data_IF_774919896317
#
_entry.id   IF_774919896317
#
_cell.length_a   1.000
_cell.length_b   1.000
_cell.length_c   1.000
_cell.angle_alpha   90.00
_cell.angle_beta   90.00
_cell.angle_gamma   90.00
#
_symmetry.space_group_name_H-M   'P 1'
#
loop_
_entity.id
_entity.type
_entity.pdbx_description
1 polymer ?
#
# COMPACT_ATOMS: atom_id res chain seq x y z
N UNK A 1 6.37 44.63 -10.01
CA UNK A 1 6.11 45.18 -8.94
C UNK A 1 6.32 43.39 -7.77
N UNK A 2 7.37 43.28 -7.12
CA UNK A 2 7.12 42.29 -6.41
C UNK A 2 6.16 42.67 -5.09
N UNK A 3 4.90 41.72 -5.49
CA UNK A 3 3.76 41.65 -4.33
C UNK A 3 4.61 40.78 -3.46
N UNK A 4 4.82 41.75 -2.17
CA UNK A 4 4.79 41.57 -0.67
C UNK A 4 3.80 40.45 -0.19
N UNK A 5 4.63 38.77 -0.41
CA UNK A 5 3.92 38.21 0.17
C UNK A 5 3.48 38.01 1.99
N UNK A 6 2.32 38.17 2.00
CA UNK A 6 1.66 38.24 3.51
C UNK A 6 2.45 36.76 4.24
N UNK A 7 2.91 37.43 5.57
CA UNK A 7 3.28 36.40 6.84
C UNK A 7 2.43 35.62 6.44
N UNK A 8 2.37 34.39 6.90
CA UNK A 8 1.53 33.33 6.99
C UNK A 8 1.24 32.89 8.36
N UNK A 9 0.13 32.92 9.06
CA UNK A 9 -1.03 33.11 9.79
C UNK A 9 -0.25 31.85 10.63
N UNK A 10 0.21 32.40 11.82
CA UNK A 10 0.93 31.50 12.96
C UNK A 10 -0.35 30.85 14.34
N UNK A 11 -1.46 30.87 14.29
CA UNK A 11 -2.63 30.96 14.77
C UNK A 11 -3.69 29.91 14.11
N UNK A 12 -4.47 28.78 14.56
CA UNK A 12 -5.38 28.94 13.86
C UNK A 12 -6.48 29.40 13.80
N UNK A 13 -6.70 30.07 14.49
CA UNK A 13 -7.89 30.99 14.65
C UNK A 13 -7.31 32.27 13.17
N UNK A 14 -6.24 32.72 12.67
CA UNK A 14 -5.53 33.36 11.75
C UNK A 14 -6.12 32.41 10.66
N UNK A 15 -5.83 31.21 10.41
CA UNK A 15 -5.85 30.04 9.08
C UNK A 15 -7.78 30.29 8.55
N UNK A 16 -8.41 30.50 9.69
CA UNK A 16 -9.92 30.54 9.03
C UNK A 16 -10.06 31.74 8.03
N UNK A 17 -9.77 32.88 7.89
CA UNK A 17 -9.46 34.10 6.80
C UNK A 17 -8.78 33.83 5.82
N UNK A 18 -7.62 32.78 5.96
CA UNK A 18 -6.76 32.67 4.91
C UNK A 18 -6.78 31.66 3.93
N UNK A 19 -7.08 32.39 3.16
CA UNK A 19 -7.03 30.89 1.36
C UNK A 19 -5.75 30.83 1.80
N UNK A 20 -5.60 29.55 1.13
CA UNK A 20 -4.13 28.65 0.55
C UNK A 20 -4.10 28.70 -0.92
N UNK A 21 -5.22 28.30 -1.86
CA UNK A 21 -5.42 28.56 -3.27
C UNK A 21 -4.34 29.45 -3.96
N UNK A 22 -3.20 28.30 -4.47
CA UNK A 22 -1.89 28.88 -5.30
C UNK A 22 -0.63 29.22 -4.20
N UNK A 23 -0.61 28.78 -3.09
CA UNK A 23 0.27 29.09 -2.28
C UNK A 23 0.72 27.77 -1.65
N UNK A 24 1.75 27.26 -2.23
CA UNK A 24 2.33 25.46 -1.92
C UNK A 24 2.49 25.69 -0.34
N UNK A 25 3.47 26.96 0.28
CA UNK A 25 4.30 26.46 1.33
C UNK A 25 2.99 27.27 2.98
N UNK A 26 1.80 27.47 1.65
CA UNK A 26 0.96 27.71 3.25
C UNK A 26 -0.43 26.66 3.58
N UNK A 27 -0.33 25.54 1.75
CA UNK A 27 -1.02 24.49 2.22
C UNK A 27 -0.56 23.25 2.71
N UNK A 28 0.73 23.14 3.21
CA UNK A 28 1.80 22.47 3.66
C UNK A 28 1.67 22.84 5.19
N UNK A 29 1.83 24.19 5.35
CA UNK A 29 1.68 24.77 6.85
C UNK A 29 0.12 24.55 7.67
N UNK A 30 -0.77 24.78 7.12
CA UNK A 30 -2.41 24.41 6.98
C UNK A 30 -2.20 22.95 7.68
N UNK A 31 -1.67 22.17 6.47
CA UNK A 31 -2.16 20.79 6.61
C UNK A 31 -1.17 20.00 7.90
N UNK A 32 -0.08 20.63 8.21
CA UNK A 32 0.30 20.56 9.73
C UNK A 32 0.11 20.71 10.50
N UNK A 33 -0.10 21.76 10.94
CA UNK A 33 -1.22 22.80 12.23
C UNK A 33 -2.64 21.62 12.16
N UNK A 34 -2.85 21.17 11.03
CA UNK A 34 -4.07 20.49 11.55
C UNK A 34 -4.04 18.66 11.52
N UNK A 35 -2.63 18.42 11.95
CA UNK A 35 -2.09 16.88 12.08
C UNK A 35 -2.08 16.51 11.07
N UNK A 36 -1.86 16.50 9.89
CA UNK A 36 -1.75 15.70 8.92
C UNK A 36 -0.28 15.38 8.56
N UNK A 37 -0.19 13.89 7.82
CA UNK A 37 1.14 13.43 7.59
C UNK A 37 2.26 14.56 6.68
N UNK A 38 3.34 14.93 6.72
CA UNK A 38 4.63 15.35 5.64
C UNK A 38 3.82 15.08 4.86
N UNK A 39 4.43 16.36 3.93
CA UNK A 39 3.92 16.46 2.60
C UNK A 39 2.62 16.54 2.18
N UNK A 40 1.66 16.15 3.33
CA UNK A 40 0.15 16.40 3.19
C UNK A 40 -0.59 17.98 2.81
N UNK A 41 -1.27 18.19 1.88
CA UNK A 41 -1.56 19.70 1.09
C UNK A 41 -3.12 19.77 1.76
N UNK A 42 -3.61 21.25 2.32
CA UNK A 42 -4.74 22.00 2.35
C UNK A 42 -5.46 22.93 1.45
N UNK A 43 -5.92 22.72 0.55
CA UNK A 43 -5.84 23.92 -0.11
C UNK A 43 -7.47 24.42 0.26
N UNK A 44 -7.18 25.19 0.79
CA UNK A 44 -8.84 26.11 1.94
C UNK A 44 -9.05 27.35 0.63
N UNK A 45 -9.74 26.99 0.84
CA UNK A 45 -10.95 28.22 -0.34
C UNK A 45 -12.07 28.88 0.63
N UNK A 46 -12.47 29.99 0.24
CA UNK A 46 -12.98 31.01 0.71
C UNK A 46 -14.39 31.37 0.23
N UNK A 47 -15.13 30.20 0.63
CA UNK A 47 -16.79 30.55 -0.34
C UNK A 47 -17.66 31.64 0.09
N UNK A 48 -18.47 32.25 -0.38
CA UNK A 48 -19.65 33.19 0.37
C UNK A 48 -21.04 32.38 0.13
N UNK A 49 -21.74 31.75 1.13
CA UNK A 49 -22.94 30.85 0.94
C UNK A 49 -24.17 31.99 1.32
N UNK A 50 -24.87 32.05 0.24
CA UNK A 50 -26.31 32.81 0.54
C UNK A 50 -26.99 32.15 2.08
N UNK A 51 -27.21 32.85 2.84
CA UNK A 51 -28.34 32.03 4.05
C UNK A 51 -29.67 33.16 3.90
N UNK A 52 -30.54 31.97 4.01
CA UNK A 52 -31.76 32.58 4.69
C UNK A 52 -31.73 33.56 5.58
N UNK A 53 -32.72 34.52 5.12
CA UNK A 53 -32.98 35.80 6.51
C UNK A 53 -33.55 35.21 8.00
N UNK A 54 -34.56 34.27 7.81
CA UNK A 54 -34.68 32.93 8.88
C UNK A 54 -33.61 32.98 9.71
N UNK A 55 -32.12 32.52 9.28
CA UNK A 55 -31.14 31.97 9.68
C UNK A 55 -30.13 33.41 9.84
N UNK A 56 -30.14 34.44 9.26
CA UNK A 56 -29.08 35.30 9.09
C UNK A 56 -29.17 36.59 10.36
N UNK A 57 -30.83 36.62 10.38
CA UNK A 57 -31.02 37.63 11.73
C UNK A 57 -30.40 37.04 13.00
N UNK A 58 -31.08 35.74 13.83
CA UNK A 58 -30.64 35.70 14.76
C UNK A 58 -28.77 35.11 14.87
N UNK A 59 -28.46 35.28 14.02
CA UNK A 59 -26.41 34.92 13.44
C UNK A 59 -26.37 36.53 13.98
N UNK A 60 -26.47 37.45 13.90
CA UNK A 60 -26.00 38.93 13.87
C UNK A 60 -26.73 39.57 15.41
N UNK A 61 -27.52 38.99 15.86
CA UNK A 61 -28.01 38.94 17.09
C UNK A 61 -26.63 38.84 18.04
N UNK A 62 -26.13 37.90 18.05
CA UNK A 62 -25.60 37.20 18.94
C UNK A 62 -24.09 37.30 18.87
N UNK A 63 -22.93 37.80 20.36
CA UNK A 63 -22.38 38.25 20.14
C UNK A 63 -21.24 37.13 20.25
N UNK A 64 -20.10 37.08 18.97
CA UNK A 64 -19.34 36.56 18.70
C UNK A 64 -19.52 35.67 17.86
N UNK A 65 -20.61 35.83 16.69
CA UNK A 65 -21.26 35.18 15.57
C UNK A 65 -20.18 35.60 14.57
N UNK A 66 -20.36 34.32 13.41
CA UNK A 66 -19.55 34.86 12.24
C UNK A 66 -19.78 35.76 11.45
N UNK A 67 -19.41 36.88 10.77
CA UNK A 67 -19.55 38.14 10.72
C UNK A 67 -20.28 37.75 9.18
N UNK A 68 -22.05 38.08 9.39
CA UNK A 68 -23.07 38.01 8.37
C UNK A 68 -22.57 39.22 7.30
N UNK A 69 -22.89 39.08 6.22
CA UNK A 69 -22.13 40.84 5.13
C UNK A 69 -23.74 40.60 4.18
N UNK A 70 -24.47 42.01 3.88
CA UNK A 70 -25.64 41.62 3.40
C UNK A 70 -25.10 42.52 2.12
N UNK A 71 -25.21 41.75 0.92
CA UNK A 71 -24.86 42.06 -0.33
C UNK A 71 -25.83 43.18 -0.68
N UNK A 72 -25.33 43.96 -2.03
CA UNK A 72 -25.90 45.12 -2.38
C UNK A 72 -27.55 44.72 -3.31
N UNK A 73 -27.94 43.66 -3.80
CA UNK A 73 -29.09 42.66 -3.97
C UNK A 73 -29.98 42.20 -2.93
N UNK A 74 -29.73 42.79 -0.92
CA UNK A 74 -30.32 42.33 -0.07
C UNK A 74 -30.25 41.15 0.44
N UNK A 75 -29.10 40.03 -0.19
CA UNK A 75 -29.36 38.70 0.12
C UNK A 75 -27.90 39.02 1.40
N UNK A 76 -28.44 38.31 2.21
CA UNK A 76 -27.67 37.58 3.59
C UNK A 76 -26.61 36.96 3.10
N UNK A 77 -25.23 37.12 3.46
CA UNK A 77 -24.45 36.07 2.79
C UNK A 77 -23.29 35.94 4.24
N UNK A 78 -22.53 34.66 4.33
CA UNK A 78 -21.40 34.25 5.11
C UNK A 78 -20.55 34.04 4.58
N UNK A 79 -19.56 34.23 4.53
CA UNK A 79 -18.07 33.21 4.55
C UNK A 79 -18.42 32.02 5.16
N UNK A 80 -17.86 30.84 4.53
CA UNK A 80 -17.62 29.81 4.58
C UNK A 80 -16.45 29.17 3.78
N UNK A 81 -15.69 28.49 4.85
CA UNK A 81 -14.14 27.54 4.78
C UNK A 81 -14.58 26.53 4.10
N UNK A 82 -14.31 26.40 2.76
CA UNK A 82 -14.17 25.00 2.25
C UNK A 82 -12.51 24.33 1.53
N UNK A 83 -12.52 23.33 2.52
CA UNK A 83 -10.84 22.37 2.31
C UNK A 83 -11.27 21.50 1.35
N UNK A 84 -10.41 21.10 0.28
CA UNK A 84 -9.68 20.03 0.11
C UNK A 84 -8.24 19.42 0.11
N UNK A 85 -8.34 18.46 1.16
CA UNK A 85 -7.06 17.43 1.45
C UNK A 85 -6.60 17.05 0.72
N UNK A 86 -5.53 16.93 0.45
CA UNK A 86 -4.64 16.35 -0.89
C UNK A 86 -2.89 15.18 -0.31
N UNK A 87 -3.16 14.34 0.42
CA UNK A 87 -2.79 13.66 0.57
C UNK A 87 -1.49 13.18 -0.43
N UNK A 88 -0.69 14.44 -0.64
CA UNK A 88 0.46 14.35 -1.71
C UNK A 88 0.48 16.38 -2.55
N UNK A 89 0.67 16.48 -3.52
CA UNK A 89 1.11 17.80 -4.35
C UNK A 89 0.02 17.45 -5.37
N UNK A 90 -0.90 18.52 -4.96
CA UNK A 90 -2.08 18.66 -6.20
C UNK A 90 -2.59 18.39 -7.11
N UNK A 91 -0.82 19.07 -8.05
CA UNK A 91 -0.44 18.98 -9.29
C UNK A 91 -0.47 17.45 -10.47
N UNK A 92 0.21 16.96 -9.11
CA UNK A 92 0.27 15.40 -9.20
C UNK A 92 -1.03 14.21 -9.43
N UNK A 93 -1.95 14.71 -9.37
CA UNK A 93 -3.72 14.39 -9.04
C UNK A 93 -3.28 13.31 -8.06
N UNK A 94 -2.67 13.51 -6.68
CA UNK A 94 -2.92 12.45 -5.66
C UNK A 94 -4.72 11.90 -5.38
N UNK A 95 -5.02 11.74 -4.06
CA UNK A 95 -5.94 11.37 -3.48
C UNK A 95 -6.49 12.06 -3.04
N UNK A 96 -7.54 12.85 -2.95
CA UNK A 96 -8.20 14.03 -2.21
C UNK A 96 -9.23 13.96 -1.42
N UNK A 97 -9.91 15.02 -0.08
CA UNK A 97 -10.61 13.85 0.15
C UNK A 97 -11.11 15.43 0.69
N UNK A 98 -12.76 15.54 0.63
CA UNK A 98 -13.64 16.73 1.01
C UNK A 98 -13.92 17.20 2.56
N UNK A 99 -13.51 15.94 3.07
CA UNK A 99 -14.00 15.55 4.60
C UNK A 99 -12.83 15.29 5.45
N UNK A 100 -12.48 16.48 6.45
CA UNK A 100 -11.52 16.45 7.37
C UNK A 100 -11.12 14.47 8.12
N UNK A 101 -12.61 14.24 8.49
CA UNK A 101 -12.58 12.79 9.57
C UNK A 101 -11.88 12.01 8.28
N UNK A 102 -12.49 12.02 6.99
CA UNK A 102 -12.16 10.59 6.27
C UNK A 102 -10.52 10.97 6.06
N UNK A 103 -10.30 11.70 5.54
CA UNK A 103 -8.46 12.52 5.60
C UNK A 103 -7.88 11.57 6.99
N UNK A 104 -8.22 11.87 8.05
CA UNK A 104 -7.60 11.78 9.12
C UNK A 104 -7.53 10.35 9.23
N UNK A 105 -8.57 9.68 8.94
CA UNK A 105 -8.61 7.88 8.68
C UNK A 105 -7.59 7.62 7.77
N UNK A 106 -7.77 8.20 7.32
CA UNK A 106 -6.57 7.98 5.77
C UNK A 106 -5.19 7.88 6.29
N UNK A 107 -5.21 9.27 6.67
CA UNK A 107 -3.42 9.74 7.58
C UNK A 107 -3.93 8.18 8.62
N UNK A 108 -4.51 8.16 9.22
CA UNK A 108 -3.83 7.33 10.26
C UNK A 108 -3.63 5.36 10.01
N UNK A 109 -3.76 5.04 8.87
CA UNK A 109 -3.66 3.94 8.38
C UNK A 109 -2.09 3.81 7.97
N UNK A 110 -1.58 4.57 7.67
CA UNK A 110 0.30 4.45 7.93
C UNK A 110 0.75 5.66 8.92
N UNK A 111 1.37 4.45 9.29
CA UNK A 111 2.51 4.99 10.56
C UNK A 111 3.49 5.89 9.79
N UNK A 112 3.29 7.10 10.12
CA UNK A 112 4.17 8.10 10.19
C UNK A 112 4.72 8.69 11.00
N UNK A 113 6.28 8.11 11.32
CA UNK A 113 6.96 8.44 12.52
C UNK A 113 7.27 9.76 12.74
N UNK A 114 6.61 10.94 13.58
CA UNK A 114 7.10 11.89 13.80
C UNK A 114 8.49 12.40 13.38
N UNK A 115 9.25 12.97 11.74
CA UNK A 115 10.46 13.51 11.74
C UNK A 115 10.53 14.40 12.68
N UNK A 116 11.28 13.94 13.35
CA UNK A 116 11.89 15.39 14.16
C UNK A 116 12.07 16.59 13.80
N UNK A 117 11.30 17.69 13.30
CA UNK A 117 11.48 18.66 12.59
C UNK A 117 12.49 19.54 13.28
N UNK A 118 13.21 19.17 14.52
CA UNK A 118 14.30 20.44 14.52
C UNK A 118 15.63 19.80 13.70
N UNK A 119 15.63 20.14 12.60
CA UNK A 119 16.36 20.38 11.43
C UNK A 119 16.90 21.89 11.23
N UNK A 120 16.86 22.26 12.23
CA UNK A 120 17.64 23.93 12.05
C UNK A 120 19.45 23.86 12.24
N UNK A 121 19.72 22.45 13.07
CA UNK A 121 21.13 22.68 13.51
C UNK A 121 21.93 21.41 13.27
N UNK A 122 21.74 20.26 12.88
CA UNK A 122 22.88 18.87 12.69
C UNK A 122 22.08 17.72 12.37
N UNK A 123 21.76 18.23 10.75
CA UNK A 123 21.69 16.52 9.88
C UNK A 123 23.06 17.24 8.94
N UNK A 124 24.36 16.88 9.00
CA UNK A 124 25.09 16.49 8.17
C UNK A 124 25.86 15.23 8.58
N UNK A 125 24.90 14.29 8.43
CA UNK A 125 24.98 12.77 8.46
C UNK A 125 24.72 12.07 7.26
N UNK A 126 25.50 11.76 6.49
CA UNK A 126 24.96 11.33 4.95
C UNK A 126 24.69 10.34 4.71
N UNK A 127 24.57 9.29 6.33
CA UNK A 127 24.29 7.73 6.77
C UNK A 127 22.76 7.44 6.42
N UNK A 128 21.78 8.39 6.29
CA UNK A 128 20.15 8.09 6.05
C UNK A 128 20.15 7.70 4.46
N UNK A 129 19.37 6.68 4.35
CA UNK A 129 19.29 6.18 3.29
C UNK A 129 17.90 5.76 2.59
N UNK A 130 17.55 7.04 1.71
CA UNK A 130 16.59 7.50 1.31
C UNK A 130 15.69 6.51 1.08
N UNK A 131 16.07 5.32 0.76
CA UNK A 131 15.05 4.59 0.00
C UNK A 131 14.32 3.53 1.24
N UNK A 132 14.29 3.56 2.27
CA UNK A 132 13.76 2.27 3.55
C UNK A 132 12.67 3.15 4.06
N UNK A 133 12.20 4.55 3.86
CA UNK A 133 11.34 5.53 4.47
C UNK A 133 10.33 5.52 3.84
N UNK A 134 9.33 5.06 4.05
CA UNK A 134 7.42 5.17 3.18
C UNK A 134 6.53 6.64 4.12
N UNK A 135 7.04 7.14 3.72
CA UNK A 135 6.28 8.60 3.56
C UNK A 135 4.78 8.21 2.52
N UNK A 136 4.31 7.61 2.72
CA UNK A 136 3.10 7.06 2.30
C UNK A 136 3.51 6.96 0.44
N UNK A 137 3.97 5.91 -0.03
CA UNK A 137 4.05 5.09 -1.30
C UNK A 137 4.70 5.79 -2.25
N UNK A 138 5.03 6.82 -2.20
CA UNK A 138 6.10 7.93 -3.08
C UNK A 138 6.31 9.00 -2.31
N UNK A 139 7.99 9.12 -2.66
CA UNK A 139 8.52 10.01 -2.23
C UNK A 139 8.09 11.39 -1.96
N UNK A 140 7.40 11.28 -0.61
CA UNK A 140 6.89 13.06 -0.42
C UNK A 140 6.05 13.91 -1.12
N UNK A 141 5.30 12.86 -2.57
CA UNK A 141 4.25 13.07 -3.63
C UNK A 141 3.31 12.57 -3.16
N UNK A 142 3.06 12.17 -2.10
CA UNK A 142 1.82 11.33 -1.81
C UNK A 142 0.80 10.36 -2.50
N UNK A 143 0.40 9.53 -1.78
CA UNK A 143 -0.11 7.86 -2.16
C UNK A 143 -1.97 7.81 -3.01
N UNK A 144 -2.13 7.37 -4.11
CA UNK A 144 -3.07 6.85 -3.65
C UNK A 144 -3.92 5.91 -3.09
N UNK A 145 -5.29 6.08 -1.85
CA UNK A 145 -5.83 5.24 -1.20
C UNK A 145 -6.18 4.47 -2.04
N UNK A 146 -7.09 4.32 -3.48
CA UNK A 146 -7.45 4.01 -4.07
C UNK A 146 -6.16 2.69 -5.00
N UNK A 147 -6.53 1.41 -4.90
CA UNK A 147 -5.54 0.85 -6.15
C UNK A 147 -5.47 1.37 -7.41
N UNK A 148 -4.18 2.10 -7.50
CA UNK A 148 -4.19 2.81 -9.18
C UNK A 148 -4.62 1.96 -10.20
N UNK A 149 -5.43 2.45 -10.93
CA UNK A 149 -6.13 1.13 -12.02
C UNK A 149 -5.03 1.26 -13.27
N UNK A 150 -4.45 0.41 -13.65
CA UNK A 150 -3.40 0.01 -14.53
C UNK A 150 -4.29 1.14 -16.05
N UNK A 151 -2.70 1.92 -16.45
CA UNK A 151 -3.00 2.05 -17.77
C UNK A 151 -3.30 1.22 -18.88
N UNK A 152 -2.27 0.35 -18.71
CA UNK A 152 -1.94 -0.59 -19.64
C UNK A 152 -3.17 -1.82 -20.05
N UNK A 153 -3.36 -2.80 -20.46
CA UNK A 153 -3.58 -4.56 -20.35
C UNK A 153 -2.70 -5.50 -20.84
N UNK A 154 -2.68 -6.84 -20.32
CA UNK A 154 -2.01 -7.36 -21.47
C UNK A 154 -2.60 -7.79 -22.97
N UNK A 155 -1.23 -7.40 -24.19
CA UNK A 155 -1.77 -7.66 -24.88
C UNK A 155 -1.38 -5.82 -25.80
N UNK A 156 -1.74 -4.94 -25.03
CA UNK A 156 -1.45 -3.85 -25.50
C UNK A 156 -0.22 -3.11 -25.82
N UNK A 157 -0.09 -2.52 -27.37
CA UNK A 157 1.15 -2.48 -27.73
C UNK A 157 1.16 -0.81 -27.37
N UNK A 158 2.60 -0.67 -26.70
CA UNK A 158 2.82 0.57 -26.11
C UNK A 158 4.42 0.98 -26.98
N UNK A 159 4.48 2.30 -26.46
CA UNK A 159 5.88 2.65 -26.51
C UNK A 159 6.66 2.77 -24.96
N UNK A 160 8.08 1.90 -25.06
CA UNK A 160 8.62 1.57 -23.88
C UNK A 160 9.68 2.60 -23.68
N UNK A 161 10.44 3.63 -23.20
CA UNK A 161 11.51 4.02 -23.06
C UNK A 161 12.74 3.49 -22.71
N UNK A 162 13.82 3.53 -23.33
CA UNK A 162 15.00 2.51 -23.10
C UNK A 162 15.78 3.14 -23.00
N UNK A 163 16.68 3.13 -21.33
CA UNK A 163 17.58 3.69 -21.06
C UNK A 163 18.87 3.10 -20.48
N UNK A 164 19.88 3.28 -21.46
CA UNK A 164 21.15 2.23 -21.65
C UNK A 164 21.82 2.35 -20.73
N UNK A 165 22.13 3.82 -20.43
CA UNK A 165 22.76 4.13 -18.60
C UNK A 165 22.43 4.62 -17.77
N UNK A 166 22.31 4.85 -16.56
CA UNK A 166 22.17 6.26 -15.76
C UNK A 166 22.87 7.93 -16.03
N UNK A 167 23.85 7.70 -16.43
CA UNK A 167 25.09 8.74 -16.87
C UNK A 167 24.79 8.93 -18.18
N UNK A 168 23.61 8.87 -18.83
CA UNK A 168 23.85 9.32 -20.44
C UNK A 168 23.22 10.69 -20.49
N UNK A 169 23.51 11.24 -21.18
CA UNK A 169 22.99 13.12 -21.23
C UNK A 169 21.90 12.79 -21.71
N UNK A 170 20.84 13.09 -21.18
CA UNK A 170 18.71 13.82 -21.47
C UNK A 170 18.85 13.21 -23.05
N UNK A 171 19.46 13.73 -23.97
CA UNK A 171 19.70 13.43 -25.60
C UNK A 171 19.24 12.67 -26.63
N UNK A 172 19.26 11.28 -25.53
CA UNK A 172 19.40 10.01 -26.45
C UNK A 172 17.96 9.12 -26.13
N UNK A 173 17.26 9.82 -25.44
CA UNK A 173 16.06 8.99 -24.75
C UNK A 173 14.98 8.38 -26.24
N UNK A 174 15.44 7.20 -26.49
CA UNK A 174 14.51 6.42 -27.73
C UNK A 174 13.43 5.65 -27.43
N UNK A 175 12.76 6.01 -27.94
CA UNK A 175 11.23 5.17 -27.60
C UNK A 175 11.04 3.80 -28.58
N UNK A 176 10.43 2.47 -28.10
CA UNK A 176 10.45 1.34 -28.46
C UNK A 176 9.24 0.85 -28.24
N UNK A 177 8.76 0.40 -29.58
CA UNK A 177 7.28 -0.65 -29.65
C UNK A 177 7.44 -1.73 -29.12
N UNK A 178 6.72 -1.90 -28.07
CA UNK A 178 6.53 -3.33 -27.44
C UNK A 178 4.75 -3.45 -26.68
N UNK A 179 5.10 -5.36 -26.98
CA UNK A 179 3.88 -5.34 -25.99
C UNK A 179 3.69 -5.89 -25.02
N UNK A 180 3.00 -5.15 -23.99
CA UNK A 180 3.10 -5.86 -22.75
C UNK A 180 2.48 -7.08 -22.64
N UNK A 181 3.22 -7.93 -22.05
CA UNK A 181 2.80 -9.54 -22.17
C UNK A 181 2.38 -9.70 -20.71
N UNK A 182 2.49 -9.20 -19.66
CA UNK A 182 2.45 -8.93 -18.26
C UNK A 182 2.38 -8.11 -17.04
N UNK A 183 1.36 -7.78 -16.47
CA UNK A 183 0.84 -6.87 -15.70
C UNK A 183 1.13 -7.27 -14.47
N UNK A 184 2.05 -6.60 -13.26
CA UNK A 184 2.30 -6.42 -12.08
C UNK A 184 2.17 -5.68 -11.21
N UNK A 185 0.84 -5.81 -10.30
CA UNK A 185 0.26 -4.75 -9.58
C UNK A 185 1.19 -5.09 -7.94
N UNK A 186 2.12 -3.60 -7.77
CA UNK A 186 2.64 -3.42 -6.67
C UNK A 186 1.62 -2.76 -5.24
N UNK A 187 2.30 -2.28 -4.13
CA UNK A 187 1.40 -2.10 -3.32
C UNK A 187 1.58 -0.73 -3.43
N UNK A 188 2.19 0.13 -4.27
CA UNK A 188 2.92 1.45 -4.44
C UNK A 188 2.96 1.67 -6.11
N UNK A 189 2.75 0.60 -6.68
CA UNK A 189 3.04 0.81 -8.60
C UNK A 189 2.58 -0.20 -8.91
N UNK A 190 2.75 -0.35 -10.47
CA UNK A 190 1.98 -0.72 -11.46
C UNK A 190 3.38 -0.72 -12.43
N UNK A 191 3.81 -1.97 -12.01
CA UNK A 191 5.09 -2.28 -13.03
C UNK A 191 4.57 -3.32 -14.30
N UNK A 192 5.33 -3.37 -15.86
CA UNK A 192 4.71 -3.83 -16.62
C UNK A 192 6.41 -5.06 -17.44
N UNK A 193 5.75 -6.25 -17.89
CA UNK A 193 6.76 -7.24 -18.64
C UNK A 193 6.55 -6.42 -20.13
N UNK A 194 7.56 -6.53 -20.86
CA UNK A 194 7.18 -6.21 -22.34
C UNK A 194 8.00 -7.25 -23.36
N UNK A 195 7.62 -7.26 -24.42
CA UNK A 195 8.38 -7.80 -25.52
C UNK A 195 8.52 -6.71 -26.57
N UNK A 196 9.52 -6.35 -27.28
CA UNK A 196 9.82 -5.37 -28.07
C UNK A 196 9.93 -6.37 -29.15
N UNK A 197 9.05 -5.24 -30.16
CA UNK A 197 9.13 -5.93 -31.91
C UNK A 197 10.16 -5.62 -32.60
N UNK A 198 11.53 -4.73 -32.54
CA UNK A 198 12.11 -4.69 -32.97
C UNK A 198 13.27 -5.77 -32.83
N UNK A 199 14.11 -6.24 -31.78
CA UNK A 199 14.55 -7.52 -31.19
C UNK A 199 14.54 -8.51 -30.66
N UNK A 200 13.00 -8.93 -30.82
CA UNK A 200 12.41 -10.06 -29.78
C UNK A 200 12.29 -9.73 -28.51
N UNK A 201 13.61 -8.75 -27.90
CA UNK A 201 13.63 -8.90 -26.64
C UNK A 201 12.45 -9.10 -25.60
N UNK A 202 12.88 -9.38 -24.08
CA UNK A 202 12.10 -9.04 -23.24
C UNK A 202 12.80 -7.99 -22.03
N UNK A 203 11.73 -7.11 -21.54
CA UNK A 203 12.03 -6.59 -20.33
C UNK A 203 11.01 -6.29 -19.52
N UNK A 204 11.33 -7.25 -17.74
CA UNK A 204 10.34 -7.20 -17.13
C UNK A 204 10.91 -5.87 -15.93
N UNK A 205 9.48 -5.49 -15.27
CA UNK A 205 9.49 -4.45 -14.43
C UNK A 205 9.87 -2.93 -14.78
N UNK A 206 9.28 -2.61 -16.00
CA UNK A 206 8.90 -1.09 -16.56
C UNK A 206 8.06 -0.78 -15.75
N UNK A 207 8.35 0.90 -15.08
CA UNK A 207 7.75 1.39 -14.45
C UNK A 207 6.33 2.25 -15.27
N UNK A 208 5.50 2.52 -14.81
CA UNK A 208 4.56 3.10 -15.86
C UNK A 208 5.40 4.42 -16.05
N UNK A 209 6.08 5.27 -15.81
CA UNK A 209 6.93 6.30 -16.50
C UNK A 209 7.19 6.46 -17.61
N UNK A 210 8.22 5.10 -18.05
CA UNK A 210 8.50 4.84 -18.76
C UNK A 210 7.71 3.71 -20.17
N UNK A 211 6.49 4.21 -20.31
CA UNK A 211 5.68 3.60 -20.89
C UNK A 211 4.87 4.14 -21.55
N UNK A 212 4.52 4.63 -23.00
CA UNK A 212 3.08 5.15 -23.17
C UNK A 212 2.68 4.92 -24.36
N UNK A 213 1.24 5.19 -24.54
CA UNK A 213 0.53 4.45 -25.44
C UNK A 213 0.97 5.33 -27.06
N UNK A 214 0.74 4.14 -27.72
CA UNK A 214 1.30 4.21 -29.10
C UNK A 214 -0.01 4.98 -30.19
N UNK A 215 -0.13 5.60 -30.78
CA UNK A 215 -1.18 5.88 -31.82
C UNK A 215 -2.05 4.89 -31.84
N UNK A 216 -1.72 4.06 -32.32
CA UNK A 216 -2.32 2.57 -32.49
C UNK A 216 -3.09 2.33 -31.40
N UNK A 217 -2.65 2.22 -30.66
CA UNK A 217 -3.68 2.08 -29.03
C UNK A 217 -5.01 3.09 -28.56
N UNK A 218 -4.10 4.25 -28.75
CA UNK A 218 -5.02 5.40 -28.62
C UNK A 218 -6.47 5.24 -29.50
N UNK A 219 -6.52 4.94 -30.60
CA UNK A 219 -7.56 4.93 -31.64
C UNK A 219 -8.08 3.79 -31.13
N UNK A 220 -7.29 2.16 -30.85
CA UNK A 220 -8.20 1.58 -30.16
C UNK A 220 -9.22 1.45 -28.76
N UNK A 221 -8.56 2.43 -27.94
CA UNK A 221 -9.35 2.77 -26.57
C UNK A 221 -10.32 3.77 -27.10
N UNK A 222 -10.52 4.69 -28.03
CA UNK A 222 -11.81 5.30 -28.42
C UNK A 222 -12.78 4.87 -28.97
N UNK A 223 -12.36 3.76 -29.93
CA UNK A 223 -13.39 2.69 -30.44
C UNK A 223 -14.39 1.85 -29.64
N UNK A 224 -13.72 1.42 -28.47
CA UNK A 224 -14.23 0.93 -27.30
C UNK A 224 -14.83 1.40 -26.57
N UNK A 225 -14.67 2.96 -26.17
CA UNK A 225 -15.08 3.94 -25.31
C UNK A 225 -16.76 4.17 -26.04
N UNK A 226 -16.42 4.36 -27.03
CA UNK A 226 -17.87 4.92 -27.76
C UNK A 226 -18.60 3.78 -28.06
N UNK A 227 -18.39 2.91 -28.10
CA UNK A 227 -19.64 1.73 -28.03
C UNK A 227 -19.77 1.15 -26.90
N UNK A 228 -18.89 1.18 -25.38
CA UNK A 228 -19.55 0.95 -24.29
C UNK A 228 -20.66 2.49 -24.02
N UNK A 229 -20.52 3.97 -24.38
CA UNK A 229 -21.31 4.63 -24.35
C UNK A 229 -22.79 4.56 -25.09
N UNK A 230 -22.69 3.99 -26.49
CA UNK A 230 -23.84 3.79 -26.98
C UNK A 230 -24.29 1.99 -26.42
N UNK A 231 -24.00 1.37 -25.30
CA UNK A 231 -24.56 0.53 -24.64
C UNK A 231 -25.74 0.93 -23.63
N UNK A 232 -24.64 2.01 -23.06
CA UNK A 232 -25.30 2.53 -21.77
C UNK A 232 -26.31 3.36 -22.33
N UNK A 233 -26.49 3.77 -23.47
CA UNK A 233 -27.63 4.84 -23.21
C UNK A 233 -28.82 4.23 -24.23
N UNK A 234 -28.74 2.72 -24.58
CA UNK A 234 -29.63 2.26 -24.78
C UNK A 234 -30.97 0.84 -24.15
N UNK A 235 -30.63 1.58 -22.72
CA UNK A 235 -31.42 0.63 -21.92
C UNK A 235 -32.80 1.61 -21.08
N UNK A 236 -32.95 2.59 -21.68
CA UNK A 236 -33.90 2.93 -21.36
C UNK A 236 -35.56 4.03 -22.57
N UNK A 237 -35.40 2.79 -23.69
CA UNK A 237 -36.39 2.91 -24.46
C UNK A 237 -37.10 1.20 -24.47
N UNK A 238 -38.33 1.52 -24.17
CA UNK A 238 -39.73 -0.02 -24.28
C UNK A 238 -39.27 -0.33 -25.86
N UNK A 239 -39.42 -1.97 -26.03
CA UNK A 239 -39.69 -2.79 -27.09
C UNK A 239 -40.73 -2.01 -28.20
N UNK A 240 -40.53 -2.07 -29.49
CA UNK A 240 -41.79 -1.82 -30.76
C UNK A 240 -41.49 -3.40 -31.82
N UNK A 241 -41.98 -3.83 -32.09
CA UNK A 241 -42.05 -5.17 -32.98
C UNK A 241 -41.72 -4.93 -34.15
N UNK A 242 -40.88 -6.16 -34.43
CA UNK A 242 -40.59 -6.34 -36.06
C UNK A 242 -40.20 -5.09 -37.34
N UNK A 243 -38.64 -5.43 -37.66
CA UNK A 243 -38.82 -6.30 -39.41
C UNK A 243 -37.59 -7.50 -39.34
N UNK A 244 -38.27 -8.32 -40.50
CA UNK A 244 -37.05 -9.36 -40.39
C UNK A 244 -36.61 -9.32 -41.98
N UNK A 245 -35.18 -9.65 -42.01
CA UNK A 245 -34.56 -9.22 -43.10
C UNK A 245 -32.68 -9.69 -42.58
N UNK A 246 -31.73 -10.28 -42.44
CA UNK A 246 -31.90 -11.25 -43.53
C UNK A 246 -30.59 -11.08 -43.88
N UNK A 247 -29.52 -11.98 -43.11
CA UNK A 247 -28.22 -12.92 -44.42
C UNK A 247 -27.72 -14.00 -43.33
N UNK A 248 -27.54 -15.26 -43.36
CA UNK A 248 -27.39 -16.24 -42.54
C UNK A 248 -25.18 -16.11 -43.24
N UNK A 249 -24.44 -16.14 -42.44
CA UNK A 249 -23.23 -16.09 -42.28
C UNK A 249 -22.79 -17.32 -41.33
N UNK A 250 -21.77 -18.22 -42.70
CA UNK A 250 -21.68 -19.85 -42.48
C UNK A 250 -21.60 -20.23 -41.19
N UNK A 251 -22.47 -21.28 -40.30
CA UNK A 251 -21.58 -22.07 -39.35
C UNK A 251 -20.66 -23.20 -39.79
N UNK A 252 -19.32 -22.42 -39.73
CA UNK A 252 -18.15 -23.87 -39.56
C UNK A 252 -18.03 -24.62 -38.59
N UNK A 253 -18.72 -26.05 -39.16
CA UNK A 253 -18.65 -27.12 -38.53
C UNK A 253 -17.92 -27.62 -37.86
N UNK A 254 -17.16 -26.81 -36.67
CA UNK A 254 -16.44 -27.89 -35.73
C UNK A 254 -16.64 -29.60 -35.62
N UNK A 255 -16.06 -30.05 -36.73
CA UNK A 255 -16.00 -31.64 -36.49
C UNK A 255 -15.81 -31.94 -34.91
N UNK A 256 -16.36 -32.06 -34.26
CA UNK A 256 -15.71 -33.05 -32.43
C UNK A 256 -15.17 -34.42 -33.09
N UNK A 257 -13.72 -34.43 -33.25
CA UNK A 257 -13.03 -35.55 -33.39
C UNK A 257 -12.81 -36.06 -31.60
N UNK A 258 -13.57 -37.08 -31.97
CA UNK A 258 -13.87 -38.45 -31.21
C UNK A 258 -12.55 -38.22 -30.35
N UNK A 259 -12.23 -37.90 -29.40
CA UNK A 259 -11.38 -38.20 -28.27
C UNK A 259 -10.43 -39.71 -28.19
N UNK A 260 -9.73 -40.49 -28.91
CA UNK A 260 -9.02 -41.67 -29.24
C UNK A 260 -8.55 -41.69 -27.77
N UNK A 261 -8.67 -41.89 -26.67
CA UNK A 261 -8.04 -42.18 -24.97
C UNK A 261 -6.72 -43.25 -25.79
N UNK A 262 -5.44 -42.59 -25.96
CA UNK A 262 -4.29 -42.94 -26.07
C UNK A 262 -4.09 -43.69 -24.75
N UNK A 263 -4.04 -44.85 -24.83
CA UNK A 263 -3.04 -45.60 -23.89
C UNK A 263 -1.56 -44.88 -23.06
N UNK A 264 -1.23 -44.82 -21.63
CA UNK A 264 -0.26 -44.20 -21.54
C UNK A 264 0.96 -45.31 -21.15
N UNK A 265 2.20 -44.72 -21.76
CA UNK A 265 3.09 -46.25 -21.63
C UNK A 265 3.81 -46.30 -20.04
N UNK A 266 4.48 -47.39 -19.91
CA UNK A 266 5.17 -47.79 -19.07
C UNK A 266 6.00 -46.63 -18.57
N UNK A 267 6.83 -45.84 -19.32
CA UNK A 267 7.59 -44.37 -19.03
C UNK A 267 6.67 -43.53 -18.68
N UNK A 268 5.92 -43.32 -19.25
CA UNK A 268 4.96 -42.06 -19.07
C UNK A 268 4.28 -42.24 -17.32
N UNK A 269 4.34 -43.63 -16.61
CA UNK A 269 3.61 -44.00 -15.52
C UNK A 269 4.38 -43.52 -14.16
N UNK A 270 5.89 -44.52 -14.98
CA UNK A 270 6.77 -44.38 -13.67
C UNK A 270 7.43 -42.65 -13.72
N UNK A 271 7.62 -41.57 -14.68
CA UNK A 271 8.06 -40.38 -14.23
C UNK A 271 6.76 -39.45 -13.95
N UNK A 272 5.29 -40.35 -13.90
CA UNK A 272 4.60 -39.00 -13.13
C UNK A 272 4.94 -39.51 -11.50
N UNK A 273 4.63 -41.10 -11.38
CA UNK A 273 5.32 -41.23 -9.87
C UNK A 273 6.63 -41.13 -8.98
N UNK A 274 7.58 -40.65 -10.34
CA UNK A 274 8.76 -40.12 -9.69
C UNK A 274 8.01 -38.15 -9.21
N UNK A 275 7.36 -37.50 -9.86
CA UNK A 275 6.99 -36.56 -9.73
C UNK A 275 6.12 -36.30 -8.21
N UNK A 276 5.42 -37.29 -7.84
CA UNK A 276 4.66 -37.09 -6.69
C UNK A 276 2.86 -37.19 -7.13
N UNK A 277 2.85 -37.58 -8.25
CA UNK A 277 1.26 -37.60 -8.61
C UNK A 277 0.69 -38.83 -8.39
N UNK A 278 -0.44 -39.14 -8.32
CA UNK A 278 -1.53 -40.33 -8.17
C UNK A 278 -0.95 -41.65 -9.10
N UNK A 279 -1.39 -42.54 -8.74
CA UNK A 279 -1.95 -43.91 -9.88
C UNK A 279 -2.81 -43.39 -11.01
N UNK A 280 -2.51 -43.99 -11.91
CA UNK A 280 -3.07 -43.18 -13.68
C UNK A 280 -2.71 -42.10 -13.71
N UNK A 281 -1.56 -41.10 -13.33
CA UNK A 281 -1.33 -40.25 -14.11
C UNK A 281 -0.30 -40.54 -15.44
N UNK A 282 0.01 -39.85 -16.44
CA UNK A 282 1.22 -40.17 -17.08
C UNK A 282 1.55 -39.08 -17.29
N UNK A 283 3.21 -38.53 -17.59
CA UNK A 283 3.97 -37.29 -18.05
C UNK A 283 5.24 -38.15 -18.58
N UNK A 284 4.48 -37.21 -20.06
CA UNK A 284 5.87 -37.13 -21.19
C UNK A 284 6.48 -35.12 -21.76
N UNK A 285 7.87 -35.81 -21.61
CA UNK A 285 8.67 -34.63 -22.15
C UNK A 285 9.25 -34.90 -23.04
N UNK A 286 9.12 -33.93 -23.68
CA UNK A 286 9.34 -33.80 -24.94
C UNK A 286 10.72 -32.75 -25.45
N UNK A 287 11.71 -33.32 -25.56
CA UNK A 287 12.49 -31.56 -26.04
C UNK A 287 12.30 -31.03 -27.22
N UNK A 288 12.77 -29.63 -27.20
CA UNK A 288 12.82 -28.69 -27.89
C UNK A 288 14.15 -28.10 -28.65
N UNK A 289 13.85 -26.98 -29.48
CA UNK A 289 15.28 -26.88 -30.25
C UNK A 289 15.89 -26.19 -29.52
N UNK A 290 16.06 -25.95 -28.46
CA UNK A 290 17.00 -25.04 -27.72
C UNK A 290 17.16 -25.95 -26.45
N UNK A 291 16.97 -27.24 -26.42
CA UNK A 291 17.30 -27.65 -25.36
C UNK A 291 16.43 -27.98 -23.86
N UNK A 292 15.39 -26.88 -23.89
CA UNK A 292 13.96 -26.75 -23.55
C UNK A 292 13.39 -28.08 -23.37
N UNK A 293 12.61 -28.61 -22.42
CA UNK A 293 11.91 -29.51 -22.20
C UNK A 293 10.35 -29.11 -22.37
N UNK A 294 9.53 -29.49 -23.11
CA UNK A 294 8.00 -29.68 -23.11
C UNK A 294 7.43 -30.35 -22.31
N UNK A 295 6.90 -30.06 -21.10
CA UNK A 295 6.24 -31.00 -20.14
C UNK A 295 4.33 -31.09 -20.72
N UNK A 296 3.83 -32.22 -20.73
CA UNK A 296 2.55 -32.64 -20.86
C UNK A 296 2.12 -33.77 -19.49
N UNK A 297 1.16 -33.28 -18.69
CA UNK A 297 0.45 -34.28 -18.15
C UNK A 297 -1.15 -34.51 -18.17
N UNK A 298 -0.82 -36.16 -18.36
CA UNK A 298 -2.01 -36.71 -18.72
C UNK A 298 -3.03 -37.07 -17.75
N UNK A 299 -4.43 -36.96 -16.98
CA UNK A 299 -4.53 -37.32 -16.00
C UNK A 299 -5.78 -38.65 -16.68
N UNK A 300 -6.06 -39.29 -15.57
CA UNK A 300 -6.77 -40.37 -15.61
C UNK A 300 -8.45 -40.31 -16.49
N UNK A 301 -8.81 -38.74 -16.68
CA UNK A 301 -10.14 -38.63 -16.96
C UNK A 301 -9.27 -38.20 -18.55
N UNK A 302 -8.55 -38.51 -19.07
CA UNK A 302 -8.30 -38.13 -20.44
C UNK A 302 -7.84 -36.68 -20.23
N UNK A 303 -8.01 -35.61 -19.06
CA UNK A 303 -7.72 -34.19 -19.95
C UNK A 303 -5.81 -33.60 -18.94
N UNK A 304 -5.27 -32.71 -20.23
CA UNK A 304 -4.12 -33.20 -20.75
C UNK A 304 -3.28 -31.45 -20.38
N UNK A 305 -2.75 -31.51 -19.05
CA UNK A 305 -1.72 -30.17 -18.49
C UNK A 305 -0.39 -29.92 -19.06
N UNK A 306 -0.02 -28.37 -19.70
CA UNK A 306 1.32 -28.08 -19.60
C UNK A 306 1.95 -27.72 -18.69
N UNK A 307 1.42 -27.53 -17.50
CA UNK A 307 2.14 -27.39 -16.15
C UNK A 307 2.00 -28.21 -14.89
N UNK A 308 3.44 -28.72 -14.17
CA UNK A 308 2.84 -29.53 -12.84
C UNK A 308 2.43 -29.24 -11.82
N UNK A 309 1.95 -27.00 -11.57
CA UNK A 309 1.09 -26.87 -10.72
C UNK A 309 -0.60 -26.98 -11.39
N UNK A 310 -1.07 -26.67 -12.16
CA UNK A 310 -2.20 -27.10 -12.94
C UNK A 310 -2.65 -28.90 -12.81
N UNK A 311 -1.22 -29.73 -12.90
CA UNK A 311 -1.84 -31.29 -12.64
C UNK A 311 -1.89 -31.53 -11.27
N UNK A 312 -0.93 -30.58 -10.06
CA UNK A 312 -1.00 -31.21 -9.03
C UNK A 312 -2.53 -30.66 -8.27
N UNK A 313 -3.03 -29.55 -8.75
CA UNK A 313 -4.50 -28.91 -7.96
C UNK A 313 -5.59 -29.73 -8.34
N UNK A 314 -5.47 -30.34 -10.18
CA UNK A 314 -6.20 -31.27 -10.58
C UNK A 314 -6.66 -32.77 -10.02
N UNK A 315 -5.08 -33.23 -9.11
CA UNK A 315 -5.31 -34.36 -8.40
C UNK A 315 -5.44 -34.05 -7.09
N UNK A 316 -5.78 -32.83 -6.88
CA UNK A 316 -5.91 -32.57 -5.37
C UNK A 316 -4.97 -32.81 -4.62
N UNK A 317 -3.91 -32.25 -5.24
CA UNK A 317 -2.45 -32.32 -4.43
C UNK A 317 -1.86 -30.89 -4.22
N UNK A 318 -2.26 -29.90 -2.97
CA UNK A 318 -1.78 -28.76 -2.69
C UNK A 318 -0.21 -28.48 -3.13
N UNK A 319 0.43 -27.95 -3.93
CA UNK A 319 1.81 -27.85 -3.82
C UNK A 319 2.16 -27.22 -2.76
N UNK A 320 3.32 -27.86 -2.14
CA UNK A 320 3.79 -27.37 -0.17
C UNK A 320 4.58 -26.15 -0.85
N UNK A 321 3.77 -25.33 -0.56
CA UNK A 321 4.44 -23.51 -0.57
C UNK A 321 5.37 -23.67 0.42
N UNK A 322 6.89 -23.93 -0.17
CA UNK A 322 8.10 -23.81 0.29
C UNK A 322 8.12 -21.82 0.52
N UNK A 323 8.12 -21.96 1.63
CA UNK A 323 8.07 -20.84 2.42
C UNK A 323 9.60 -20.61 2.78
N UNK A 324 10.09 -20.18 1.62
CA UNK A 324 11.98 -20.38 1.18
C UNK A 324 11.99 -19.33 0.77
N UNK A 325 12.60 -18.11 0.79
CA UNK A 325 13.09 -16.94 0.27
C UNK A 325 14.16 -17.11 -0.67
N UNK A 326 13.46 -16.57 -1.81
CA UNK A 326 14.83 -16.57 -3.14
C UNK A 326 15.10 -15.12 -3.54
N UNK A 327 16.03 -14.80 -1.85
CA UNK A 327 17.12 -14.20 -2.38
C UNK A 327 18.15 -14.66 -3.54
N UNK A 328 18.12 -13.85 -4.30
CA UNK A 328 19.59 -14.15 -5.54
C UNK A 328 20.55 -13.67 -4.36
N UNK A 329 21.62 -14.60 -4.84
CA UNK A 329 22.95 -13.86 -4.53
C UNK A 329 23.60 -12.87 -5.39
N UNK A 330 23.87 -12.00 -4.84
CA UNK A 330 24.52 -11.06 -5.61
C UNK A 330 26.05 -10.40 -4.79
N UNK A 331 26.90 -10.54 -5.47
CA UNK A 331 28.63 -10.60 -4.89
C UNK A 331 28.85 -9.77 -4.24
N UNK A 332 29.08 -10.71 -2.81
CA UNK A 332 29.69 -9.95 -1.47
C UNK A 332 30.78 -8.45 -1.89
N UNK A 333 30.91 -7.69 -0.58
CA UNK A 333 32.00 -7.15 -0.12
C UNK A 333 31.89 -7.61 1.21
N UNK A 334 32.86 -7.42 1.58
CA UNK A 334 33.75 -7.89 3.00
C UNK A 334 32.85 -7.10 3.90
N UNK A 335 32.24 -7.24 4.86
CA UNK A 335 31.77 -7.64 6.04
C UNK A 335 32.38 -8.38 7.12
N UNK A 336 32.65 -7.24 8.54
CA UNK A 336 32.92 -7.74 9.55
C UNK A 336 32.27 -8.44 10.27
N UNK A 337 32.84 -9.85 10.56
CA UNK A 337 32.13 -10.40 11.62
C UNK A 337 31.49 -9.38 12.87
N UNK A 338 30.51 -9.57 12.97
CA UNK A 338 29.65 -9.08 13.75
C UNK A 338 29.30 -10.40 14.99
N UNK A 339 29.22 -10.75 15.66
CA UNK A 339 28.85 -12.19 16.81
C UNK A 339 27.58 -11.92 17.01
N UNK A 340 26.70 -12.53 16.15
CA UNK A 340 25.10 -12.31 16.49
C UNK A 340 25.29 -14.04 17.44
N UNK A 341 25.36 -12.89 18.95
CA UNK A 341 24.81 -13.96 20.63
C UNK A 341 23.86 -14.75 19.94
N UNK A 342 23.53 -15.91 19.68
CA UNK A 342 22.51 -16.97 19.65
C UNK A 342 21.78 -16.82 21.16
N UNK A 343 21.25 -15.84 21.72
CA UNK A 343 20.27 -15.53 22.98
C UNK A 343 19.81 -16.58 22.80
N UNK A 344 20.04 -17.52 23.98
CA UNK A 344 19.13 -19.07 24.30
C UNK A 344 18.43 -18.73 25.17
N UNK A 345 16.94 -18.37 24.53
CA UNK A 345 15.89 -18.16 25.20
C UNK A 345 15.39 -19.33 25.83
N UNK A 346 15.64 -18.75 27.25
CA UNK A 346 15.38 -19.81 28.80
C UNK A 346 14.07 -20.46 28.65
N UNK A 347 13.86 -21.78 27.89
CA UNK A 347 13.10 -22.34 27.75
C UNK A 347 12.09 -22.46 28.87
N UNK A 348 12.23 -21.65 30.54
CA UNK A 348 10.97 -22.03 31.44
C UNK A 348 10.38 -20.88 31.49
N UNK A 349 10.50 -20.26 30.89
CA UNK A 349 9.58 -18.68 31.17
C UNK A 349 8.09 -19.09 30.17
N UNK A 350 6.89 -18.68 30.89
CA UNK A 350 5.56 -18.56 30.50
C UNK A 350 5.53 -17.48 28.96
N UNK A 351 4.91 -17.98 28.00
CA UNK A 351 5.13 -17.39 27.01
C UNK A 351 4.13 -15.42 27.03
N UNK A 352 4.41 -14.87 27.14
CA UNK A 352 3.95 -13.37 26.98
C UNK A 352 2.59 -13.76 26.14
N UNK A 353 1.37 -13.33 27.07
CA UNK A 353 0.33 -13.04 26.14
C UNK A 353 -0.10 -11.79 26.17
N UNK A 354 -0.84 -12.07 24.63
CA UNK A 354 -0.70 -10.58 23.47
C UNK A 354 -2.34 -10.10 23.72
N UNK A 355 -3.62 -11.12 24.04
CA UNK A 355 -4.63 -10.65 24.33
C UNK A 355 -5.58 -11.12 25.56
N UNK A 356 -6.32 -10.32 25.79
CA UNK A 356 -7.28 -10.74 27.50
C UNK A 356 -7.07 -9.73 28.25
N UNK A 357 -6.00 -8.68 28.39
CA UNK A 357 -5.81 -7.99 29.21
C UNK A 357 -6.20 -6.55 28.65
N UNK A 358 -7.22 -5.66 30.20
CA UNK A 358 -7.53 -4.36 30.11
C UNK A 358 -6.33 -3.04 29.41
N UNK A 359 -4.75 -3.14 29.68
CA UNK A 359 -3.80 -2.78 29.60
C UNK A 359 -3.14 -2.90 28.31
N UNK A 360 -3.48 -4.31 27.76
CA UNK A 360 -2.98 -4.06 26.68
C UNK A 360 -2.57 -3.31 25.45
N UNK A 361 -2.13 -2.65 24.53
CA UNK A 361 -1.85 -1.46 23.55
C UNK A 361 -2.00 -0.05 24.22
N UNK A 362 -1.69 0.30 25.74
CA UNK A 362 -2.21 1.64 26.33
C UNK A 362 -0.70 2.06 26.18
N UNK A 363 -0.31 3.26 25.99
CA UNK A 363 1.04 3.90 26.30
C UNK A 363 1.18 4.37 28.01
N UNK A 364 2.09 4.14 28.14
CA UNK A 364 2.84 4.70 29.30
C UNK A 364 4.05 5.45 29.11
N UNK A 365 4.04 6.70 30.25
CA UNK A 365 5.31 7.50 30.14
C UNK A 365 5.93 7.10 31.72
N UNK A 366 7.29 6.41 31.16
CA UNK A 366 7.87 5.73 32.34
C UNK A 366 8.89 6.95 32.21
N UNK A 367 9.55 7.37 33.46
CA UNK A 367 10.11 8.80 34.10
C UNK A 367 11.77 7.35 35.06
N UNK A 368 13.00 7.42 34.88
CA UNK A 368 13.67 6.66 35.45
C UNK A 368 13.98 7.43 36.55
N UNK A 369 14.15 6.69 37.45
CA UNK A 369 13.92 6.95 39.48
C UNK A 369 15.55 7.61 38.66
N UNK A 370 16.44 8.58 39.71
CA UNK A 370 18.16 8.81 39.42
C UNK A 370 18.88 7.70 39.97
N UNK A 371 18.03 7.60 40.88
CA UNK A 371 18.71 5.67 41.11
C UNK A 371 19.52 4.60 40.74
N UNK A 372 18.50 4.50 39.30
CA UNK A 372 18.65 2.94 38.80
C UNK A 372 19.67 3.53 37.61
N UNK A 373 19.78 1.96 36.80
CA UNK A 373 21.30 1.71 36.19
C UNK A 373 21.74 3.02 35.29
N UNK A 374 22.69 3.51 35.31
CA UNK A 374 23.60 4.64 34.63
C UNK A 374 23.14 4.76 33.32
N UNK A 375 22.81 3.41 32.64
CA UNK A 375 22.85 3.18 31.13
C UNK A 375 21.58 3.30 30.71
N UNK A 376 20.71 3.70 31.39
CA UNK A 376 19.13 3.79 30.83
C UNK A 376 18.83 5.29 30.46
N UNK A 377 18.11 5.72 29.69
CA UNK A 377 18.03 7.25 29.01
C UNK A 377 16.82 7.72 30.38
N UNK A 378 17.70 8.91 30.32
CA UNK A 378 17.58 9.78 31.56
C UNK A 378 16.36 10.50 31.64
N UNK A 379 15.90 11.14 30.71
CA UNK A 379 14.77 11.22 29.75
C UNK A 379 13.41 10.61 29.64
N UNK A 380 12.21 10.95 29.99
CA UNK A 380 10.74 10.52 30.36
C UNK A 380 10.75 9.71 28.60
N UNK A 381 10.24 8.37 28.67
CA UNK A 381 10.09 7.75 27.42
C UNK A 381 8.73 7.09 27.80
N UNK A 382 8.31 7.15 26.71
CA UNK A 382 6.96 6.97 26.22
C UNK A 382 6.89 5.26 25.55
N UNK A 383 6.21 4.49 25.97
CA UNK A 383 6.26 2.84 26.14
C UNK A 383 4.50 2.79 25.19
N UNK A 384 4.89 1.08 25.35
CA UNK A 384 3.33 0.78 24.99
C UNK A 384 3.53 -0.95 25.47
N UNK A 385 2.45 -0.88 25.96
CA UNK A 385 2.18 -2.52 26.69
C UNK A 385 1.79 -3.50 25.35
N UNK A 386 2.92 -4.20 25.16
CA UNK A 386 3.08 -5.49 23.83
C UNK A 386 2.08 -6.89 24.65
N UNK A 387 2.80 -7.10 26.06
CA UNK A 387 2.58 -8.24 26.02
C UNK A 387 2.14 -8.77 27.89
N UNK A 388 1.47 -9.71 28.52
CA UNK A 388 1.99 -9.97 29.77
C UNK A 388 1.82 -11.27 30.82
N UNK A 389 2.12 -11.30 31.76
CA UNK A 389 1.77 -12.86 32.09
C UNK A 389 1.36 -13.17 33.15
N UNK A 390 0.00 -13.92 33.23
CA UNK A 390 -0.85 -13.89 34.68
C UNK A 390 -0.94 -14.28 35.60
N UNK A 391 -0.63 -14.21 36.59
CA UNK A 391 -0.48 -14.41 38.36
C UNK A 391 -0.68 -15.71 38.13
N UNK A 392 -1.89 -16.77 37.51
CA UNK A 392 -2.02 -18.24 37.32
C UNK A 392 -0.77 -18.93 36.49
N UNK A 393 -0.29 -18.37 35.21
CA UNK A 393 0.79 -19.18 34.48
C UNK A 393 1.87 -19.38 35.28
N UNK A 394 2.48 -20.77 35.24
CA UNK A 394 3.37 -21.54 35.64
C UNK A 394 4.89 -21.88 34.82
N UNK A 395 5.59 -21.76 35.11
CA UNK A 395 6.44 -21.83 34.50
C UNK A 395 7.00 -23.72 34.12
N UNK A 396 8.30 -23.98 33.35
CA UNK A 396 7.80 -25.74 32.99
C UNK A 396 8.50 -26.18 34.34
N UNK A 397 8.61 -25.72 35.80
CA UNK A 397 9.25 -26.34 37.23
C UNK A 397 7.98 -26.21 37.73
N UNK A 398 6.56 -25.89 37.01
CA UNK A 398 5.19 -25.34 38.03
C UNK A 398 5.80 -24.25 39.18
N UNK A 399 6.45 -23.22 38.91
CA UNK A 399 6.52 -22.38 39.68
C UNK A 399 5.98 -21.05 39.14
N UNK A 400 5.46 -19.94 39.72
CA UNK A 400 4.39 -19.30 39.25
C UNK A 400 5.27 -18.18 38.48
N UNK A 401 4.74 -17.81 37.08
CA UNK A 401 4.91 -17.13 36.42
C UNK A 401 6.21 -15.89 36.41
N UNK A 402 5.55 -15.18 37.66
CA UNK A 402 5.87 -13.91 38.01
C UNK A 402 5.74 -14.01 39.33
N UNK A 403 6.42 -13.58 40.41
CA UNK A 403 6.02 -13.46 41.95
C UNK A 403 6.28 -11.83 42.29
N UNK A 404 5.28 -11.01 42.52
CA UNK A 404 5.34 -9.73 43.05
C UNK A 404 6.72 -9.57 43.94
N UNK A 405 7.57 -8.59 44.06
CA UNK A 405 8.54 -8.10 44.76
C UNK A 405 8.09 -7.98 45.95
N UNK A 406 7.22 -6.87 46.18
CA UNK A 406 6.13 -5.85 47.14
C UNK A 406 5.60 -7.06 47.66
N UNK A 407 5.05 -8.05 46.95
CA UNK A 407 3.82 -8.74 48.26
C UNK A 407 4.08 -10.66 48.55
N UNK A 408 5.61 -10.85 47.51
CA UNK A 408 6.04 -12.21 47.29
C UNK A 408 4.64 -13.33 47.18
N UNK A 409 3.57 -12.85 46.60
CA UNK A 409 2.78 -13.91 45.94
C UNK A 409 2.86 -13.57 44.16
N UNK A 410 2.80 -15.17 43.44
CA UNK A 410 1.74 -14.60 42.26
C UNK A 410 1.38 -13.11 41.64
N UNK A 411 1.83 -13.02 40.77
CA UNK A 411 1.22 -11.68 40.27
C UNK A 411 1.38 -10.92 38.86
N UNK A 412 0.18 -10.42 37.97
CA UNK A 412 0.61 -10.35 36.76
C UNK A 412 2.30 -9.21 36.62
N UNK A 413 2.77 -9.39 35.70
CA UNK A 413 3.63 -8.83 35.13
C UNK A 413 3.36 -8.39 33.45
N UNK A 414 3.85 -7.17 33.09
CA UNK A 414 3.37 -6.64 32.12
C UNK A 414 5.34 -6.26 31.09
N UNK A 415 4.91 -6.54 29.75
CA UNK A 415 6.30 -6.39 29.15
C UNK A 415 5.98 -5.06 28.29
N UNK A 416 6.65 -4.32 28.73
CA UNK A 416 6.82 -2.67 27.66
C UNK A 416 7.52 -2.38 26.98
N UNK A 417 7.04 -2.17 25.26
CA UNK A 417 8.84 -1.64 24.82
C UNK A 417 8.18 -0.44 24.24
N UNK A 418 9.44 0.47 24.88
CA UNK A 418 9.99 1.95 24.39
C UNK A 418 10.49 1.71 23.17
N UNK A 419 10.98 3.41 22.52
CA UNK A 419 12.10 2.99 21.21
C UNK A 419 13.28 2.71 21.57
N UNK A 420 13.61 2.70 22.44
CA UNK A 420 14.90 2.42 22.52
C UNK A 420 15.63 1.11 23.81
N UNK A 421 14.33 0.61 24.26
CA UNK A 421 14.65 -0.30 25.74
C UNK A 421 13.32 -1.28 25.91
N UNK A 422 13.36 -2.24 26.53
CA UNK A 422 12.21 -2.71 26.79
C UNK A 422 12.21 -2.81 28.86
N UNK A 423 11.21 -3.06 28.70
CA UNK A 423 11.23 -3.11 30.93
C UNK A 423 9.60 -3.48 30.78
N UNK A 424 9.93 -4.31 32.05
CA UNK A 424 9.13 -5.42 32.21
C UNK A 424 7.99 -4.43 33.69
N UNK A 425 7.03 -4.31 34.16
CA UNK A 425 6.20 -4.03 35.01
C UNK A 425 5.15 -4.58 35.86
N UNK A 426 5.00 -4.00 37.23
CA UNK A 426 4.16 -4.83 37.80
C UNK A 426 2.57 -4.28 37.92
N UNK A 427 1.72 -4.74 38.16
CA UNK A 427 0.39 -4.03 37.62
C UNK A 427 0.16 -2.53 38.30
N UNK A 428 0.64 -2.74 39.38
CA UNK A 428 0.33 -1.37 40.15
C UNK A 428 1.87 -0.32 39.74
N UNK A 429 2.92 -0.56 39.06
CA UNK A 429 3.48 0.07 38.52
C UNK A 429 2.97 0.87 37.22
N UNK A 430 2.51 0.32 36.56
CA UNK A 430 1.49 0.53 35.57
C UNK A 430 0.31 1.40 35.56
N UNK A 431 -0.13 1.35 37.28
CA UNK A 431 -1.79 2.63 37.03
C UNK A 431 -0.57 3.58 37.39
N UNK A 432 0.35 3.86 37.53
CA UNK A 432 1.00 5.10 38.30
C UNK A 432 1.39 5.80 36.92
N UNK A 433 1.78 4.83 35.79
CA UNK A 433 2.47 5.74 34.33
C UNK A 433 1.65 6.13 33.20
N UNK A 434 0.06 5.53 33.36
CA UNK A 434 -0.83 5.73 32.01
C UNK A 434 -0.49 6.68 31.97
N UNK A 435 -0.90 7.52 30.48
CA UNK A 435 -0.62 8.62 30.20
C UNK A 435 -2.36 8.65 29.42
#
# INVERSE_FOLDING_TARGET
>A
MTTLQRPTPSTLSEWNNFPTLNDPTAQLRLARAMGYPPGWRVVRTLITVPLAPSIAEPMMSSPGAAKVTITSDGTHTITAVQDRIYAGDPSTQPDGYYNHSAALIAASKYPWRPQYDDVIYDNNDDDFDDKEFCVTSHKNRGGQLKGRKAKFEEGDVVEVLYVEDEDDEEEEREWYEATVTKKIEYEDDIRYSVHYHADDAEQSNVREEYIRATHKTKQKKKAKTSKQKAAATAEDETPKPKRKGGRPKGSKNKKTKEKVIEELTPDEIALAAELGLPDGWGVSKKERKRGDYKWTFKAPDGSTFDSKKKAFVHAGLEPERKSGGRGRKRKAPEVQEEVEEEVTVDEGDPPWRTTDHPFLNRRVRWTPSPTDNADLPQEPAVGTVLGWISETDVDSEGNPGFESSRTGQPAPLFHVVFDDFEQDFEEWELEEIFV
#
